data_IF_625038641995
#
_entry.id   IF_625038641995
#
_cell.length_a   1.000
_cell.length_b   1.000
_cell.length_c   1.000
_cell.angle_alpha   90.00
_cell.angle_beta   90.00
_cell.angle_gamma   90.00
#
_symmetry.space_group_name_H-M   'P 1'
#
loop_
_entity.id
_entity.type
_entity.pdbx_description
1 polymer ?
#
# COMPACT_ATOMS: atom_id res chain seq x y z
N UNK A 1 2.68 -4.72 4.17
CA UNK A 1 3.85 -3.89 4.01
C UNK A 1 4.83 -4.13 5.01
N UNK A 2 5.17 -4.94 4.78
CA UNK A 2 6.49 -5.39 5.52
C UNK A 2 7.90 -4.79 5.37
N UNK A 3 7.67 -4.99 3.67
CA UNK A 3 9.37 -4.24 3.27
C UNK A 3 9.35 -2.70 3.15
N UNK A 4 8.33 -2.38 3.62
CA UNK A 4 8.12 -0.63 4.05
C UNK A 4 8.67 -0.54 5.68
N UNK A 5 8.87 -1.75 6.44
CA UNK A 5 8.64 -1.05 7.93
C UNK A 5 7.26 -0.82 8.21
N UNK A 6 5.90 -1.59 7.83
CA UNK A 6 4.75 -1.04 8.22
C UNK A 6 4.04 -2.55 8.57
N UNK A 7 3.79 -2.21 9.87
CA UNK A 7 3.27 -3.99 10.37
C UNK A 7 1.69 -3.54 10.51
N UNK A 8 1.29 -4.60 11.06
CA UNK A 8 0.11 -4.61 11.63
C UNK A 8 -0.19 -3.58 12.92
N UNK A 9 -1.66 -2.81 13.19
CA UNK A 9 -1.59 -2.07 14.27
C UNK A 9 -0.78 -0.58 14.41
N UNK A 10 0.05 -0.05 13.20
CA UNK A 10 0.66 0.99 12.74
C UNK A 10 -0.58 2.38 12.46
N UNK A 11 0.13 3.31 12.54
CA UNK A 11 -0.86 4.16 12.58
C UNK A 11 -0.31 5.01 11.39
N UNK A 12 -0.70 5.36 10.40
CA UNK A 12 -0.15 6.20 9.03
C UNK A 12 -0.54 7.58 8.85
N UNK A 13 0.40 8.49 8.88
CA UNK A 13 0.28 9.87 8.52
C UNK A 13 0.22 10.01 7.02
N UNK A 14 -0.75 9.94 6.93
CA UNK A 14 -1.27 10.28 5.13
C UNK A 14 -1.43 12.00 4.71
N UNK A 15 -1.10 12.25 3.65
CA UNK A 15 -1.27 13.69 2.84
C UNK A 15 -1.93 12.78 2.07
N UNK A 16 -3.18 13.55 2.27
CA UNK A 16 -4.24 13.75 0.93
C UNK A 16 -4.00 14.29 -0.17
N UNK A 17 -3.91 13.47 -1.43
CA UNK A 17 -3.43 13.96 -2.44
C UNK A 17 -3.91 12.70 -3.31
N UNK A 18 -4.32 13.17 -4.86
CA UNK A 18 -4.65 12.26 -5.62
C UNK A 18 -2.87 12.19 -6.74
N UNK A 19 -2.18 12.66 -6.06
CA UNK A 19 -0.73 12.74 -7.15
C UNK A 19 0.30 12.57 -6.45
N UNK A 20 0.03 11.10 -6.83
CA UNK A 20 1.46 10.26 -6.55
C UNK A 20 2.37 9.75 -7.17
N UNK A 21 3.66 10.24 -6.91
CA UNK A 21 4.72 9.26 -7.93
C UNK A 21 4.92 7.82 -7.80
N UNK A 22 5.43 7.16 -8.55
CA UNK A 22 5.41 5.86 -8.97
C UNK A 22 6.84 5.33 -7.70
N UNK A 23 6.59 4.30 -6.90
CA UNK A 23 7.67 3.84 -6.08
C UNK A 23 7.31 4.68 -4.73
N UNK A 24 6.03 5.49 -4.58
CA UNK A 24 5.55 6.00 -3.59
C UNK A 24 4.41 4.79 -2.67
N UNK A 25 5.02 5.18 -1.47
CA UNK A 25 3.41 4.27 -0.33
C UNK A 25 2.67 4.85 -0.62
N UNK A 26 1.65 4.49 -1.17
CA UNK A 26 -0.14 5.04 -1.10
C UNK A 26 -0.95 4.59 -0.63
N UNK A 27 -2.61 5.17 -0.18
CA UNK A 27 -3.55 4.70 0.39
C UNK A 27 -4.55 5.16 -0.93
N UNK A 28 -4.69 3.62 -1.58
CA UNK A 28 -5.83 3.29 -2.34
C UNK A 28 -6.97 3.12 -2.62
N UNK A 29 -8.38 3.78 -2.88
CA UNK A 29 -9.40 3.26 -2.66
C UNK A 29 -9.79 2.05 -4.10
N UNK A 30 -10.12 1.25 -4.32
CA UNK A 30 -10.80 0.03 -5.14
C UNK A 30 -11.65 0.07 -5.03
N UNK A 31 -12.14 -0.60 -6.59
CA UNK A 31 -13.63 -1.46 -6.63
C UNK A 31 -14.71 -0.63 -5.62
N UNK A 32 -14.54 -1.25 -4.40
CA UNK A 32 -16.40 -1.23 -3.83
C UNK A 32 -15.74 -0.49 -2.88
N UNK A 33 -14.77 0.74 -2.64
CA UNK A 33 -14.51 1.63 -1.47
C UNK A 33 -13.78 0.69 -0.64
N UNK A 34 -13.21 -0.25 -0.79
CA UNK A 34 -12.07 -0.88 0.47
C UNK A 34 -10.79 0.05 -0.45
N UNK A 35 -10.10 0.34 1.17
CA UNK A 35 -8.82 0.78 1.26
C UNK A 35 -7.87 0.35 1.34
N UNK A 36 -6.40 0.11 0.77
CA UNK A 36 -5.53 -0.78 1.00
C UNK A 36 -4.49 0.17 0.71
N UNK A 37 -2.97 -0.18 1.33
CA UNK A 37 -1.93 0.27 1.70
C UNK A 37 -0.77 -0.44 0.56
N UNK A 38 -0.37 0.27 -0.55
CA UNK A 38 0.47 -0.18 -1.27
C UNK A 38 1.78 0.17 -1.49
N UNK A 39 2.07 0.25 -2.44
CA UNK A 39 3.45 0.72 -3.15
C UNK A 39 2.73 0.90 -5.07
N UNK A 40 2.75 2.58 -5.79
CA UNK A 40 2.28 3.08 -6.54
C UNK A 40 3.50 2.79 -7.33
N UNK A 41 3.14 1.00 -8.60
CA UNK A 41 4.38 1.33 -9.20
C UNK A 41 3.79 1.22 -10.89
N UNK A 42 5.00 1.42 -11.95
CA UNK A 42 4.55 1.36 -13.29
C UNK A 42 4.74 0.12 -13.98
N UNK A 43 3.75 -0.66 -14.25
CA UNK A 43 4.01 -1.86 -14.87
C UNK A 43 3.87 -1.96 -16.67
N UNK A 44 4.12 -2.99 -16.95
CA UNK A 44 4.14 -3.13 -18.47
C UNK A 44 2.60 -2.75 -18.91
N UNK A 45 1.56 -2.78 -18.31
CA UNK A 45 0.19 -2.55 -18.71
C UNK A 45 0.08 -1.74 -18.18
N UNK A 46 0.10 -0.72 -17.48
CA UNK A 46 -0.01 0.40 -17.12
C UNK A 46 0.60 0.61 -15.39
N UNK A 47 0.02 1.24 -14.55
CA UNK A 47 0.05 1.35 -13.13
C UNK A 47 -0.55 0.26 -12.53
N UNK A 48 0.03 -0.21 -11.04
CA UNK A 48 -0.44 -1.27 -10.53
C UNK A 48 -0.04 -1.21 -8.80
N UNK A 49 -0.44 -1.74 -8.18
CA UNK A 49 -0.23 -1.90 -6.88
C UNK A 49 0.55 -2.48 -6.00
N UNK A 50 2.02 -2.55 -5.56
CA UNK A 50 2.60 -3.52 -5.53
C UNK A 50 2.60 -3.67 -3.79
N UNK A 51 2.68 -4.47 -3.46
CA UNK A 51 2.56 -5.26 -2.21
C UNK A 51 4.04 -4.76 -1.86
N UNK A 52 5.09 -4.36 -0.73
CA UNK A 52 5.82 -4.48 -0.03
C UNK A 52 5.91 -5.91 0.66
N UNK A 53 5.70 -6.99 0.24
CA UNK A 53 6.17 -7.99 0.84
C UNK A 53 5.94 -9.24 -0.60
N UNK A 54 7.53 -9.86 -0.40
CA UNK A 54 8.40 -10.43 -1.58
C UNK A 54 7.39 -12.32 -1.83
N UNK A 55 6.62 -12.32 -0.41
CA UNK A 55 5.32 -13.63 -0.94
C UNK A 55 4.95 -13.64 -2.14
N UNK A 56 5.40 -15.01 -3.09
CA UNK A 56 4.96 -15.13 -4.14
C UNK A 56 3.79 -16.36 -3.92
N UNK A 57 3.18 -16.14 -4.89
CA UNK A 57 2.48 -18.00 -5.08
C UNK A 57 2.40 -18.22 -6.59
N UNK A 58 2.50 -19.00 -6.91
CA UNK A 58 2.63 -19.87 -8.08
C UNK A 58 3.50 -19.02 -9.07
N UNK A 59 4.34 -18.29 -8.36
CA UNK A 59 5.60 -17.15 -9.27
C UNK A 59 4.51 -16.01 -9.62
N UNK A 60 3.72 -15.81 -9.14
CA UNK A 60 3.29 -14.17 -8.53
C UNK A 60 3.33 -13.85 -7.28
N UNK A 61 3.61 -12.40 -7.59
CA UNK A 61 3.42 -11.97 -5.77
C UNK A 61 2.18 -11.98 -5.18
N UNK A 62 1.72 -12.70 -3.95
CA UNK A 62 1.00 -12.41 -3.41
C UNK A 62 -0.56 -12.39 -2.93
N UNK A 63 0.45 -10.33 -3.02
CA UNK A 63 -0.42 -9.35 -2.86
C UNK A 63 -0.80 -8.00 -3.25
N UNK A 64 -0.28 -8.16 -4.76
CA UNK A 64 0.18 -7.03 -5.75
C UNK A 64 -0.92 -7.34 -6.25
N UNK A 65 -1.68 -6.08 -6.51
CA UNK A 65 -3.35 -5.36 -7.00
C UNK A 65 -2.71 -4.84 -8.11
N UNK A 66 -3.89 -5.50 -9.14
CA UNK A 66 -4.03 -4.77 -10.32
C UNK A 66 -5.31 -4.56 -10.75
N UNK A 67 -5.82 -3.50 -10.41
CA UNK A 67 -7.17 -2.97 -10.30
C UNK A 67 -7.76 -3.17 -11.82
N UNK A 68 -9.18 -3.66 -12.12
CA UNK A 68 -9.79 -3.85 -13.15
C UNK A 68 -10.71 -2.80 -13.24
N UNK A 69 -11.29 -2.14 -12.13
CA UNK A 69 -12.42 -1.58 -12.13
C UNK A 69 -12.16 0.17 -11.71
N UNK A 70 -12.85 0.92 -11.36
CA UNK A 70 -12.57 2.13 -10.75
C UNK A 70 -11.56 2.27 -9.74
N UNK A 71 -10.56 2.95 -9.86
CA UNK A 71 -9.67 2.81 -8.09
C UNK A 71 -9.37 4.37 -8.37
N UNK A 72 -8.81 4.98 -6.92
CA UNK A 72 -8.49 6.11 -7.57
C UNK A 72 -7.18 6.05 -6.07
N UNK A 73 -6.13 7.24 -6.08
CA UNK A 73 -5.34 6.98 -5.35
C UNK A 73 -5.91 8.31 -3.98
N UNK A 74 -6.05 7.73 -2.81
CA UNK A 74 -6.41 9.04 -1.90
C UNK A 74 -5.15 9.86 -1.29
N UNK A 75 -4.11 9.14 -0.82
CA UNK A 75 -3.52 9.52 -0.49
C UNK A 75 -1.78 8.97 -0.77
N UNK A 76 -0.63 9.57 -0.09
CA UNK A 76 0.49 9.40 0.14
C UNK A 76 0.73 9.29 1.62
N UNK A 77 1.33 8.12 1.94
CA UNK A 77 2.19 7.57 3.32
C UNK A 77 3.19 8.19 3.55
N UNK A 78 3.40 9.25 4.14
CA UNK A 78 4.18 10.21 4.80
C UNK A 78 4.90 9.83 5.71
N UNK A 79 4.67 9.19 6.99
CA UNK A 79 5.12 8.52 7.91
C UNK A 79 4.23 7.58 8.66
N UNK A 80 5.28 6.99 9.17
CA UNK A 80 4.78 5.74 9.76
C UNK A 80 4.83 5.49 11.18
N UNK A 81 3.92 5.81 12.22
CA UNK A 81 3.92 5.80 13.93
C UNK A 81 4.15 4.08 14.08
N UNK A 82 4.85 3.44 14.58
CA UNK A 82 4.84 1.97 14.76
C UNK A 82 3.72 2.20 16.42
N UNK A 83 2.91 1.01 16.56
CA UNK A 83 2.42 1.24 17.64
C UNK A 83 3.04 0.24 18.66
N UNK A 84 3.08 0.90 20.22
CA UNK A 84 4.25 0.51 21.18
C UNK A 84 4.08 -0.89 21.16
N UNK A 85 5.25 -1.10 21.90
CA UNK A 85 5.18 -2.95 22.28
C UNK A 85 4.57 -2.96 23.42
N UNK A 86 3.37 -3.92 23.47
CA UNK A 86 2.77 -3.90 24.67
C UNK A 86 3.17 -5.05 25.69
N UNK A 87 4.12 -4.71 26.09
CA UNK A 87 4.47 -5.11 27.61
C UNK A 87 4.16 -5.48 28.27
N UNK A 88 3.02 -5.71 28.64
CA UNK A 88 2.60 -5.15 29.55
C UNK A 88 3.01 -5.13 30.35
N UNK A 89 3.29 -4.74 30.45
CA UNK A 89 3.82 -4.73 31.32
C UNK A 89 3.56 -4.98 32.70
#
# INVERSE_FOLDING_TARGET
>A
MINRGIFEGDLLVVRRTPAAEYGQTVIAMIDNGEATCKVYEKGKRGPYLRAANDEEVNGKRKYDVHPKGDWSIYGIVDYVIHAPVCDEI
#
